data_IF_466482395217
#
_entry.id   IF_466482395217
#
_cell.length_a   1.000
_cell.length_b   1.000
_cell.length_c   1.000
_cell.angle_alpha   90.00
_cell.angle_beta   90.00
_cell.angle_gamma   90.00
#
_symmetry.space_group_name_H-M   'P 1'
#
loop_
_entity.id
_entity.type
_entity.pdbx_description
1 polymer ?
#
# COMPACT_ATOMS: atom_id res chain seq x y z
N UNK A 1 12.17 1.66 12.11
CA UNK A 1 11.75 0.74 11.04
C UNK A 1 11.92 1.04 9.73
N UNK A 2 12.12 0.82 8.72
CA UNK A 2 11.82 1.08 7.45
C UNK A 2 10.75 1.13 7.02
N UNK A 3 9.37 2.23 6.69
CA UNK A 3 8.11 1.77 5.77
C UNK A 3 8.40 0.54 4.72
N UNK A 4 7.42 -0.16 4.39
CA UNK A 4 7.64 -0.93 3.02
C UNK A 4 7.09 0.38 1.82
N UNK A 5 9.08 0.58 1.21
CA UNK A 5 9.10 0.93 -0.01
C UNK A 5 7.80 0.85 -1.08
N UNK A 6 7.03 2.07 -1.37
CA UNK A 6 5.86 1.78 -2.38
C UNK A 6 6.51 2.01 -3.85
N UNK A 7 5.70 2.00 -5.13
CA UNK A 7 5.87 1.93 -6.32
C UNK A 7 6.33 3.45 -6.64
N UNK A 8 7.03 3.69 -6.93
CA UNK A 8 8.13 5.16 -7.82
C UNK A 8 8.14 5.32 -8.92
N UNK A 9 8.43 6.46 -10.00
CA UNK A 9 8.83 6.42 -11.25
C UNK A 9 9.94 5.34 -11.61
N UNK A 10 10.99 5.19 -10.81
CA UNK A 10 11.94 4.28 -10.70
C UNK A 10 11.47 3.01 -10.86
N UNK A 11 10.84 2.05 -9.75
CA UNK A 11 9.90 0.83 -9.81
C UNK A 11 9.44 0.83 -11.22
N UNK A 12 8.94 1.66 -11.84
CA UNK A 12 7.52 1.61 -12.84
C UNK A 12 8.94 1.28 -14.00
N UNK A 13 9.62 2.60 -14.12
CA UNK A 13 10.63 2.39 -15.18
C UNK A 13 11.15 0.93 -15.30
N UNK A 14 11.64 0.08 -14.30
CA UNK A 14 12.01 -1.26 -13.97
C UNK A 14 11.12 -2.02 -14.52
N UNK A 15 9.78 -2.50 -14.35
CA UNK A 15 8.82 -3.09 -14.53
C UNK A 15 8.85 -2.87 -15.73
N UNK A 16 8.72 -1.63 -16.97
CA UNK A 16 8.58 -1.52 -18.40
C UNK A 16 9.75 -1.72 -19.23
N UNK A 17 11.03 -1.71 -18.47
CA UNK A 17 12.01 -2.48 -18.77
C UNK A 17 12.16 -3.90 -18.77
N UNK A 18 11.89 -4.72 -18.16
CA UNK A 18 11.27 -6.08 -17.94
C UNK A 18 10.61 -6.48 -19.18
N UNK A 19 9.58 -5.40 -19.20
CA UNK A 19 7.94 -5.71 -20.39
C UNK A 19 8.86 -5.74 -21.29
N UNK A 20 9.70 -4.15 -21.43
CA UNK A 20 10.33 -4.08 -23.07
C UNK A 20 11.77 -5.84 -23.40
N UNK A 21 11.78 -5.79 -22.61
CA UNK A 21 12.96 -7.31 -22.86
C UNK A 21 11.83 -8.09 -23.11
N UNK A 22 11.27 -8.80 -22.54
CA UNK A 22 10.33 -10.23 -22.22
C UNK A 22 9.72 -9.86 -23.60
N UNK A 23 8.87 -9.24 -24.20
CA UNK A 23 7.70 -8.37 -25.42
C UNK A 23 8.81 -8.49 -26.31
N UNK A 24 9.99 -8.21 -26.29
CA UNK A 24 10.75 -7.25 -27.88
C UNK A 24 10.49 -6.20 -28.07
N UNK A 25 9.66 -5.48 -27.15
CA UNK A 25 8.90 -4.21 -28.19
C UNK A 25 10.06 -2.69 -27.34
N UNK A 26 9.49 -1.97 -28.03
CA UNK A 26 10.00 -0.63 -27.46
C UNK A 26 10.21 -0.05 -26.48
N UNK A 27 11.38 0.23 -26.18
CA UNK A 27 11.34 1.17 -24.78
C UNK A 27 10.04 2.18 -24.60
N UNK A 28 9.51 2.00 -23.75
CA UNK A 28 8.28 2.67 -23.18
C UNK A 28 8.78 4.21 -22.41
N UNK A 29 7.85 5.12 -23.55
CA UNK A 29 9.00 6.60 -23.25
C UNK A 29 8.06 7.29 -21.72
N UNK A 30 8.78 8.43 -21.36
CA UNK A 30 8.41 8.89 -19.75
C UNK A 30 7.06 9.04 -19.27
N UNK A 31 6.07 9.50 -20.40
CA UNK A 31 4.52 9.10 -20.33
C UNK A 31 3.85 7.84 -20.08
N UNK A 32 4.29 7.20 -20.22
CA UNK A 32 4.19 5.60 -19.70
C UNK A 32 4.78 5.69 -18.47
N UNK A 33 5.93 6.25 -17.97
CA UNK A 33 6.46 5.63 -16.54
C UNK A 33 5.58 5.90 -15.79
N UNK A 34 5.46 7.37 -16.25
CA UNK A 34 3.81 8.52 -15.06
C UNK A 34 2.75 7.84 -14.81
N UNK A 35 1.99 7.11 -16.07
CA UNK A 35 1.15 6.68 -16.30
C UNK A 35 0.70 5.20 -15.70
N UNK A 36 2.01 4.32 -15.20
CA UNK A 36 2.15 3.59 -14.32
C UNK A 36 2.09 3.67 -13.04
N UNK A 37 3.18 4.76 -12.65
CA UNK A 37 3.62 5.16 -11.05
C UNK A 37 2.04 5.31 -10.87
N UNK A 38 1.35 6.03 -11.72
CA UNK A 38 -0.46 6.54 -10.70
C UNK A 38 -1.21 5.28 -10.18
N UNK A 39 -0.91 4.48 -11.12
CA UNK A 39 -1.89 2.99 -11.25
C UNK A 39 -1.48 2.25 -9.88
N UNK A 40 0.04 2.55 -10.00
CA UNK A 40 0.63 1.21 -8.95
C UNK A 40 1.38 2.29 -8.00
N UNK A 41 1.34 3.53 -7.34
CA UNK A 41 1.96 3.82 -6.39
C UNK A 41 1.13 3.55 -5.10
N UNK A 42 0.40 3.08 -4.81
CA UNK A 42 0.12 2.71 -3.51
C UNK A 42 0.27 1.24 -3.21
N UNK A 43 1.30 0.29 -4.43
CA UNK A 43 1.26 -1.15 -4.17
C UNK A 43 2.92 -0.52 -3.29
N UNK A 44 3.15 -2.14 -2.81
CA UNK A 44 4.40 -2.36 -2.66
C UNK A 44 5.52 -2.49 -4.00
N UNK A 45 6.56 -2.15 -3.53
CA UNK A 45 7.65 -1.90 -4.93
C UNK A 45 8.03 -3.61 -5.62
N UNK A 46 7.94 -4.10 -3.58
CA UNK A 46 8.59 -5.88 -3.82
C UNK A 46 7.53 -6.65 -4.61
N UNK A 47 6.24 -6.32 -4.30
CA UNK A 47 5.09 -6.92 -4.80
C UNK A 47 4.65 -6.83 -6.53
N UNK A 48 4.70 -5.33 -6.80
CA UNK A 48 4.80 -5.27 -7.70
C UNK A 48 5.70 -5.99 -8.82
N UNK A 49 7.13 -5.80 -8.63
CA UNK A 49 8.41 -7.00 -9.34
C UNK A 49 7.87 -8.13 -9.30
N UNK A 50 7.60 -9.21 -8.19
CA UNK A 50 7.35 -9.86 -7.90
C UNK A 50 5.93 -10.27 -8.95
N UNK A 51 5.28 -9.78 -9.20
CA UNK A 51 4.19 -10.09 -9.92
C UNK A 51 4.35 -9.86 -11.33
N UNK A 52 4.87 -8.74 -11.51
CA UNK A 52 5.61 -8.25 -12.82
C UNK A 52 6.37 -9.81 -13.39
N UNK A 53 7.27 -10.31 -12.50
CA UNK A 53 8.02 -11.77 -12.96
C UNK A 53 7.02 -12.86 -12.91
N UNK A 54 5.89 -13.34 -12.36
CA UNK A 54 5.12 -14.01 -12.24
C UNK A 54 4.49 -13.82 -13.33
N UNK A 55 3.70 -13.17 -13.70
CA UNK A 55 3.37 -12.96 -14.84
C UNK A 55 4.04 -13.63 -16.13
N UNK A 56 5.17 -13.13 -16.38
CA UNK A 56 5.96 -13.83 -17.63
C UNK A 56 6.28 -15.30 -17.43
N UNK A 57 5.59 -15.80 -16.04
CA UNK A 57 6.02 -17.18 -15.98
C UNK A 57 4.83 -17.91 -15.73
N UNK A 58 3.89 -17.66 -16.55
CA UNK A 58 2.27 -17.96 -16.36
C UNK A 58 1.86 -17.82 -17.53
N UNK A 59 2.12 -16.88 -18.03
CA UNK A 59 1.07 -15.67 -18.96
C UNK A 59 2.00 -15.79 -20.42
N UNK A 60 1.58 -16.13 -21.67
CA UNK A 60 2.22 -15.65 -23.03
C UNK A 60 1.82 -14.66 -23.41
N UNK A 61 0.77 -13.56 -22.90
CA UNK A 61 0.40 -12.16 -23.69
C UNK A 61 1.08 -11.24 -22.74
N UNK A 62 0.82 -9.96 -23.29
CA UNK A 62 1.57 -8.33 -22.83
C UNK A 62 1.10 -8.01 -21.30
N UNK A 63 1.56 -7.95 -20.84
CA UNK A 63 1.42 -7.63 -19.19
C UNK A 63 1.09 -5.82 -18.98
N UNK A 64 -0.03 -5.73 -18.16
CA UNK A 64 -0.76 -4.76 -18.33
C UNK A 64 -1.08 -4.43 -16.95
N UNK A 65 -0.96 -3.06 -16.51
CA UNK A 65 -1.33 -2.37 -15.11
C UNK A 65 -2.38 -3.65 -14.40
N UNK A 66 -3.28 -4.00 -14.65
CA UNK A 66 -4.48 -4.88 -14.36
C UNK A 66 -3.95 -5.85 -13.87
N UNK A 67 -3.21 -6.25 -15.09
CA UNK A 67 -2.37 -8.24 -14.39
C UNK A 67 -2.01 -7.87 -12.77
N UNK A 68 -0.92 -6.57 -12.69
CA UNK A 68 -0.31 -6.42 -11.25
C UNK A 68 -1.33 -6.21 -10.34
N UNK A 69 -1.91 -5.40 -10.50
CA UNK A 69 -3.04 -5.06 -9.45
C UNK A 69 -3.59 -5.99 -9.04
N UNK A 70 -4.14 -7.26 -10.14
CA UNK A 70 -4.91 -8.23 -9.54
C UNK A 70 -4.50 -9.04 -8.56
N UNK A 71 -2.61 -9.15 -8.72
CA UNK A 71 -1.88 -10.44 -8.38
C UNK A 71 -1.32 -9.64 -6.99
N UNK A 72 -1.02 -8.31 -6.79
CA UNK A 72 -0.67 -7.77 -5.68
C UNK A 72 -2.20 -8.02 -4.99
N UNK A 73 -3.51 -7.44 -5.46
CA UNK A 73 -4.62 -6.77 -4.19
C UNK A 73 -4.63 -8.81 -4.11
N UNK A 74 -4.56 -9.98 -4.80
CA UNK A 74 -4.59 -11.51 -4.20
C UNK A 74 -3.44 -11.47 -2.80
N UNK A 75 -1.96 -11.17 -3.02
CA UNK A 75 -1.50 -11.18 -1.91
C UNK A 75 -1.73 -10.57 -0.73
N UNK A 76 -2.17 -9.33 -1.02
CA UNK A 76 -2.72 -8.41 0.33
C UNK A 76 -3.97 -8.65 0.86
N UNK A 77 -4.67 -9.47 0.22
CA UNK A 77 -5.75 -9.99 0.52
C UNK A 77 -5.38 -11.27 1.53
N UNK A 78 -4.60 -11.81 1.01
CA UNK A 78 -3.97 -13.24 2.22
C UNK A 78 -2.93 -12.55 2.99
N UNK A 79 -2.74 -11.60 3.36
CA UNK A 79 -1.78 -10.70 4.36
C UNK A 79 -2.86 -10.60 5.43
N UNK A 80 -3.76 -9.28 4.47
CA UNK A 80 -4.75 -8.92 5.88
C UNK A 80 -5.99 -10.06 6.67
N UNK A 81 -6.06 -11.12 5.49
CA UNK A 81 -6.68 -12.09 6.03
C UNK A 81 -6.00 -12.75 7.35
N UNK A 82 -4.37 -12.95 6.80
CA UNK A 82 -3.97 -13.89 8.49
C UNK A 82 -3.27 -13.15 9.33
N UNK A 83 -3.45 -11.40 8.99
CA UNK A 83 -3.40 -10.80 10.46
C UNK A 83 -4.67 -10.69 11.35
N UNK A 84 -5.01 -10.91 10.56
CA UNK A 84 -7.38 -10.70 11.28
C UNK A 84 -6.80 -10.96 12.65
N UNK A 85 -6.61 -11.43 13.59
CA UNK A 85 -6.61 -11.89 14.80
C UNK A 85 -5.82 -10.88 15.47
N UNK A 86 -4.90 -10.78 15.00
CA UNK A 86 -3.64 -9.45 15.72
C UNK A 86 -4.44 -8.10 15.60
N UNK A 87 -5.19 -7.97 14.58
CA UNK A 87 -5.94 -6.48 14.36
C UNK A 87 -6.59 -6.41 15.33
N UNK A 88 -7.61 -7.44 15.12
CA UNK A 88 -9.02 -7.43 16.35
C UNK A 88 -8.46 -7.10 17.93
N UNK A 89 -7.54 -7.84 18.24
CA UNK A 89 -6.79 -7.88 19.61
C UNK A 89 -6.29 -6.24 19.43
N UNK A 90 -5.49 -5.88 18.89
CA UNK A 90 -5.12 -4.51 18.67
C UNK A 90 -5.95 -2.94 18.92
N UNK A 91 -7.44 -3.49 18.13
CA UNK A 91 -8.44 -2.51 18.28
C UNK A 91 -9.56 -3.17 19.25
N UNK A 92 -9.40 -3.88 20.13
CA UNK A 92 -9.72 -4.09 21.51
C UNK A 92 -9.30 -3.11 22.44
N UNK A 93 -7.94 -3.77 22.26
CA UNK A 93 -6.79 -2.85 23.33
C UNK A 93 -7.00 -0.99 22.94
N UNK A 94 -7.47 -0.92 21.88
CA UNK A 94 -7.49 0.97 22.05
C UNK A 94 -8.53 1.32 22.39
N UNK A 95 -9.69 0.62 22.02
CA UNK A 95 -11.10 0.69 22.46
C UNK A 95 -11.37 1.03 23.98
N UNK A 96 -10.43 -0.35 24.41
CA UNK A 96 -10.35 -0.24 25.95
C UNK A 96 -9.88 1.24 26.82
N UNK A 97 -8.85 1.87 25.65
CA UNK A 97 -7.99 3.51 25.82
C UNK A 97 -9.12 4.34 25.84
N UNK A 98 -10.23 4.08 25.23
CA UNK A 98 -11.22 5.32 25.18
C UNK A 98 -11.19 5.91 23.94
N UNK A 99 -10.62 4.96 23.06
CA UNK A 99 -10.86 5.81 21.30
C UNK A 99 -12.44 5.34 20.91
N UNK A 100 -12.28 6.69 20.46
CA UNK A 100 -13.73 7.25 19.52
C UNK A 100 -13.58 5.76 18.51
N UNK A 101 -14.92 5.61 17.76
CA UNK A 101 -15.34 5.39 16.56
C UNK A 101 -14.03 5.43 15.24
N UNK A 102 -14.49 6.97 15.27
CA UNK A 102 -13.86 7.20 13.90
C UNK A 102 -12.18 6.93 13.97
N UNK A 103 -12.06 7.03 14.87
CA UNK A 103 -10.57 6.85 15.48
C UNK A 103 -10.11 5.62 15.43
N UNK A 104 -11.00 4.59 15.61
CA UNK A 104 -10.68 3.36 15.38
C UNK A 104 -10.87 2.92 13.97
N UNK A 105 -11.72 3.72 13.02
CA UNK A 105 -11.53 2.93 11.71
C UNK A 105 -10.65 3.42 11.03
N UNK A 106 -9.95 5.10 11.28
CA UNK A 106 -8.96 5.16 10.77
C UNK A 106 -7.62 4.60 11.10
N UNK A 107 -7.81 3.92 12.25
CA UNK A 107 -6.56 2.90 12.79
C UNK A 107 -6.51 1.92 11.68
N UNK A 108 -7.51 1.03 11.70
CA UNK A 108 -7.87 0.33 11.06
C UNK A 108 -7.54 0.05 9.21
N UNK A 109 -8.14 1.47 8.86
CA UNK A 109 -7.86 1.67 7.67
C UNK A 109 -6.06 1.95 7.64
N UNK A 110 -5.37 2.10 7.91
CA UNK A 110 -4.08 2.51 8.00
C UNK A 110 -3.26 1.21 8.38
N UNK A 111 -3.94 0.26 9.73
CA UNK A 111 -3.20 -0.96 10.09
C UNK A 111 -3.07 -1.80 8.55
N UNK A 112 -3.93 -2.07 7.99
CA UNK A 112 -4.64 -3.10 7.17
C UNK A 112 -4.05 -2.53 6.09
N UNK A 113 -3.51 -1.33 5.48
CA UNK A 113 -3.13 -1.02 4.68
C UNK A 113 -1.50 -0.87 4.47
N UNK A 114 -1.20 -0.62 5.62
CA UNK A 114 0.11 -1.33 5.52
C UNK A 114 0.44 -2.81 5.57
N UNK A 115 -0.14 -3.54 6.35
CA UNK A 115 0.09 -4.96 6.19
C UNK A 115 -0.08 -5.50 4.63
N UNK A 116 -1.23 -5.06 4.25
CA UNK A 116 -1.54 -5.43 2.77
C UNK A 116 -0.32 -5.30 2.11
N UNK A 117 0.16 -3.97 1.66
CA UNK A 117 1.71 -3.17 1.39
C UNK A 117 2.67 -4.42 1.78
N UNK A 118 2.83 -5.09 3.11
CA UNK A 118 3.39 -6.27 3.07
C UNK A 118 4.32 -5.86 4.50
N UNK A 119 4.09 -4.83 5.71
CA UNK A 119 4.50 -4.37 6.29
C UNK A 119 4.30 -5.29 7.77
N UNK A 120 5.03 -5.87 8.94
CA UNK A 120 4.77 -6.54 9.48
C UNK A 120 4.21 -5.70 11.28
N UNK A 121 3.40 -6.30 11.97
CA UNK A 121 2.38 -5.96 12.37
C UNK A 121 2.66 -4.73 13.13
N UNK A 122 4.02 -4.90 13.59
CA UNK A 122 4.86 -3.88 14.95
C UNK A 122 5.01 -2.19 14.16
N UNK A 123 5.39 -2.55 13.16
CA UNK A 123 5.30 -1.19 11.73
C UNK A 123 4.01 -0.85 11.34
N UNK A 124 3.32 -1.81 10.83
CA UNK A 124 1.73 -1.41 10.18
C UNK A 124 1.15 -0.49 12.10
N UNK A 125 1.34 -1.09 13.01
CA UNK A 125 0.70 -0.81 14.15
C UNK A 125 1.82 0.54 14.36
N UNK A 126 2.70 0.85 14.42
CA UNK A 126 3.30 2.21 14.67
C UNK A 126 3.05 3.13 13.65
N UNK A 127 3.43 2.96 12.63
CA UNK A 127 2.23 3.60 11.24
C UNK A 127 0.94 4.24 11.70
N UNK A 128 -0.12 3.11 11.69
CA UNK A 128 -1.53 3.47 12.36
C UNK A 128 -1.81 4.47 13.53
N UNK A 129 -0.90 4.08 14.71
CA UNK A 129 -0.77 5.08 15.97
C UNK A 129 -0.33 6.33 15.04
N UNK A 130 0.87 6.79 14.65
CA UNK A 130 1.33 7.86 13.92
C UNK A 130 0.26 8.59 13.02
N UNK A 131 -0.36 8.03 12.54
CA UNK A 131 -1.60 8.75 11.65
C UNK A 131 -2.33 9.40 12.20
N UNK A 132 -2.96 8.71 13.09
CA UNK A 132 -3.96 9.22 14.28
C UNK A 132 -3.70 10.16 15.13
N UNK A 133 -2.52 10.19 15.35
CA UNK A 133 -2.05 11.36 16.57
C UNK A 133 -1.93 12.64 15.45
N UNK A 134 -1.24 12.73 14.32
CA UNK A 134 -1.19 13.65 13.32
C UNK A 134 -2.90 14.25 13.40
N UNK A 135 -3.93 13.66 12.87
CA UNK A 135 -5.04 14.55 12.70
C UNK A 135 -5.78 15.25 13.93
N UNK A 136 -5.62 14.12 15.09
CA UNK A 136 -6.13 14.86 16.44
C UNK A 136 -5.71 16.69 17.02
N UNK A 137 -4.32 16.83 16.16
CA UNK A 137 -3.79 18.12 16.41
C UNK A 137 -4.13 18.84 15.15
N UNK A 138 -4.29 18.33 13.91
CA UNK A 138 -5.23 19.03 12.64
C UNK A 138 -6.97 19.73 13.34
N UNK A 139 -7.59 18.79 13.49
CA UNK A 139 -8.70 19.20 14.24
C UNK A 139 -8.83 20.07 15.68
N UNK A 140 -7.23 20.15 16.72
CA UNK A 140 -7.37 20.69 17.61
C UNK A 140 -7.25 22.13 16.87
N UNK A 141 -6.53 22.84 15.92
CA UNK A 141 -5.91 23.64 15.73
C UNK A 141 -7.84 24.07 14.76
N UNK A 142 -7.59 23.54 13.83
CA UNK A 142 -8.79 23.62 13.40
C UNK A 142 -9.94 24.62 14.09
N UNK A 143 -10.50 23.66 15.05
CA UNK A 143 -11.02 24.26 16.64
C UNK A 143 -10.83 25.99 16.92
N UNK A 144 -9.81 25.32 17.39
CA UNK A 144 -8.73 26.83 18.39
C UNK A 144 -9.45 27.95 17.12
N UNK A 145 -9.61 27.65 15.48
CA UNK A 145 -9.49 28.90 14.42
C UNK A 145 -10.76 29.42 14.50
N UNK A 146 -11.98 27.97 14.94
CA UNK A 146 -13.30 28.48 14.54
C UNK A 146 -13.75 29.00 15.93
N UNK A 147 -12.95 29.26 16.77
CA UNK A 147 -13.50 30.29 18.24
C UNK A 147 -13.51 31.37 18.10
N UNK A 148 -12.18 32.06 17.05
CA UNK A 148 -12.32 33.32 17.52
C UNK A 148 -12.55 34.09 16.32
#
# INVERSE_FOLDING_TARGET
>A
MNPVKTVDVFTCREVLRIRAGVEQAPVPDERAEYYWSELLRDCSESDVLEATWAHYRTTSRTLLPGDILERVGAVARNRIRSSRRVCERLLLDRALLGWDPDRLVRWHTTFTGEIGRGAEAEAARAVADASVSDHAALDADASAYAAG
#
